data_IF_263698653337
#
_entry.id   IF_263698653337
#
_cell.length_a   1.000
_cell.length_b   1.000
_cell.length_c   1.000
_cell.angle_alpha   90.00
_cell.angle_beta   90.00
_cell.angle_gamma   90.00
#
_symmetry.space_group_name_H-M   'P 1'
#
loop_
_entity.id
_entity.type
_entity.pdbx_description
1 polymer ?
#
# COMPACT_ATOMS: atom_id res chain seq x y z
N UNK A 1 -63.29 46.99 -26.63
CA UNK A 1 -62.30 47.08 -27.19
C UNK A 1 -60.54 46.97 -26.33
N UNK A 2 -60.43 46.16 -25.58
CA UNK A 2 -59.56 45.92 -24.47
C UNK A 2 -58.65 44.81 -24.73
N UNK A 3 -57.30 45.05 -25.42
CA UNK A 3 -57.02 43.87 -25.53
C UNK A 3 -56.07 43.51 -24.27
N UNK A 4 -56.46 42.01 -23.59
CA UNK A 4 -55.65 40.98 -22.73
C UNK A 4 -54.50 40.26 -23.69
N UNK A 5 -53.77 41.06 -22.96
CA UNK A 5 -51.90 40.48 -23.45
C UNK A 5 -51.64 38.87 -22.25
N UNK A 6 -52.07 37.76 -22.80
CA UNK A 6 -51.58 36.89 -22.33
C UNK A 6 -49.88 36.26 -21.88
N UNK A 7 -49.30 36.61 -20.70
CA UNK A 7 -48.04 36.73 -20.58
C UNK A 7 -47.89 35.65 -20.30
N UNK A 8 -47.03 34.03 -21.37
CA UNK A 8 -46.26 32.90 -20.96
C UNK A 8 -45.30 32.89 -20.26
N UNK A 9 -45.22 32.21 -19.03
CA UNK A 9 -44.27 32.16 -17.98
C UNK A 9 -43.49 30.96 -18.56
N UNK A 10 -42.39 31.00 -19.30
CA UNK A 10 -41.22 29.66 -19.23
C UNK A 10 -40.49 29.49 -18.53
N UNK A 11 -41.11 28.20 -17.91
CA UNK A 11 -40.38 27.34 -17.05
C UNK A 11 -39.02 26.48 -17.71
N UNK A 12 -37.98 27.43 -17.67
CA UNK A 12 -36.50 26.33 -17.73
C UNK A 12 -36.48 25.36 -16.48
N UNK A 13 -36.16 24.14 -17.09
CA UNK A 13 -35.70 22.95 -15.79
C UNK A 13 -34.32 23.35 -15.43
N UNK A 14 -33.94 24.05 -14.26
CA UNK A 14 -32.42 23.65 -13.78
C UNK A 14 -31.81 22.44 -13.80
N UNK A 15 -30.88 22.31 -14.72
CA UNK A 15 -29.64 21.61 -14.77
C UNK A 15 -28.97 21.66 -13.45
N UNK A 16 -29.17 20.78 -12.49
CA UNK A 16 -28.80 20.74 -11.56
C UNK A 16 -27.22 19.87 -11.84
N UNK A 17 -25.78 21.21 -12.34
CA UNK A 17 -24.98 20.62 -12.71
C UNK A 17 -24.29 20.25 -10.81
N UNK A 18 -23.87 19.07 -10.37
CA UNK A 18 -23.42 18.64 -9.28
C UNK A 18 -22.24 19.54 -9.20
N UNK A 19 -21.66 20.24 -8.93
CA UNK A 19 -20.31 21.17 -8.80
C UNK A 19 -19.40 21.03 -7.32
N UNK A 20 -18.57 19.88 -7.66
CA UNK A 20 -17.78 19.86 -6.45
C UNK A 20 -17.28 21.03 -5.82
N UNK A 21 -17.36 21.58 -4.98
CA UNK A 21 -17.03 22.45 -4.68
C UNK A 21 -15.59 21.97 -3.91
N UNK A 22 -14.15 22.49 -3.97
CA UNK A 22 -13.72 22.18 -3.02
C UNK A 22 -14.09 22.31 -1.56
N UNK A 23 -14.45 21.42 -0.49
CA UNK A 23 -14.50 22.40 0.90
C UNK A 23 -13.32 22.69 1.23
N UNK A 24 -12.98 23.38 1.93
CA UNK A 24 -11.68 23.97 2.64
C UNK A 24 -10.70 22.91 3.10
N UNK A 25 -9.60 23.35 2.71
CA UNK A 25 -8.38 22.75 3.23
C UNK A 25 -8.32 22.98 4.68
N UNK A 26 -8.91 22.14 5.70
CA UNK A 26 -8.49 21.37 6.72
C UNK A 26 -7.13 20.88 6.57
N UNK A 27 -5.98 21.23 7.13
CA UNK A 27 -4.86 20.87 7.43
C UNK A 27 -5.37 19.68 8.29
N UNK A 28 -5.50 18.50 8.01
CA UNK A 28 -5.53 17.48 8.57
C UNK A 28 -4.32 17.57 8.87
N UNK A 29 -4.42 17.61 10.46
CA UNK A 29 -3.36 17.42 11.65
C UNK A 29 -3.49 15.34 11.83
N UNK A 30 -2.43 14.78 11.70
CA UNK A 30 -2.72 13.22 11.77
C UNK A 30 -2.66 13.05 12.83
N UNK A 31 -4.32 12.39 12.97
CA UNK A 31 -4.90 11.64 14.24
C UNK A 31 -4.56 10.58 14.52
N UNK A 32 -4.26 10.48 15.43
CA UNK A 32 -3.01 9.50 16.17
C UNK A 32 -2.74 8.14 15.31
N UNK A 33 -1.43 8.37 15.01
CA UNK A 33 -1.11 7.26 14.03
C UNK A 33 -1.37 6.28 15.15
N UNK A 34 -1.96 5.34 14.44
CA UNK A 34 -1.85 3.59 14.32
C UNK A 34 -1.02 3.04 14.45
N UNK A 35 -0.43 2.27 15.39
CA UNK A 35 0.07 1.81 15.80
C UNK A 35 0.78 0.67 14.71
N UNK A 36 1.65 0.88 13.49
CA UNK A 36 1.77 -0.37 12.74
C UNK A 36 2.48 -1.19 13.69
N UNK A 37 1.84 -2.45 13.52
CA UNK A 37 2.18 -3.81 14.47
C UNK A 37 2.52 -4.71 13.35
N UNK A 38 3.72 -5.20 13.23
CA UNK A 38 4.13 -5.57 11.77
C UNK A 38 4.63 -7.32 12.15
N UNK A 39 3.96 -8.24 12.05
CA UNK A 39 3.97 -9.60 13.04
C UNK A 39 5.86 -10.33 12.58
N UNK A 40 6.24 -11.04 13.34
CA UNK A 40 7.13 -12.03 13.51
C UNK A 40 7.03 -13.30 13.08
N UNK A 41 8.31 -13.70 12.21
CA UNK A 41 7.96 -14.90 11.61
C UNK A 41 8.20 -15.73 12.52
N UNK A 42 7.80 -17.20 13.11
CA UNK A 42 8.29 -17.69 13.67
C UNK A 42 9.13 -18.93 13.23
N UNK A 43 10.32 -19.19 13.91
CA UNK A 43 11.15 -20.06 13.13
C UNK A 43 10.82 -21.51 12.96
N UNK A 44 10.14 -21.68 13.49
CA UNK A 44 9.13 -23.36 13.50
C UNK A 44 7.93 -22.89 12.24
N UNK A 45 7.70 -22.05 11.57
CA UNK A 45 6.43 -22.05 10.74
C UNK A 45 7.31 -22.49 9.41
N UNK A 46 5.67 -23.21 9.55
CA UNK A 46 6.09 -23.67 7.75
C UNK A 46 6.05 -23.07 6.57
N UNK A 47 7.20 -22.55 5.98
CA UNK A 47 7.49 -21.62 4.74
C UNK A 47 7.40 -22.12 3.79
N UNK A 48 7.21 -21.59 2.54
CA UNK A 48 7.22 -21.93 1.18
C UNK A 48 7.93 -20.74 0.49
N UNK A 49 8.99 -21.10 -0.27
CA UNK A 49 10.24 -19.94 -1.06
C UNK A 49 9.88 -19.80 -2.37
N UNK A 50 9.54 -19.41 -3.36
CA UNK A 50 9.77 -19.12 -4.54
C UNK A 50 11.07 -18.16 -4.85
N UNK A 51 12.02 -18.42 -5.82
CA UNK A 51 13.53 -17.51 -5.73
C UNK A 51 12.89 -16.82 -7.22
N UNK A 52 13.35 -15.95 -7.29
CA UNK A 52 13.06 -15.46 -9.08
C UNK A 52 14.54 -15.03 -9.28
N UNK A 53 15.32 -14.86 -10.50
CA UNK A 53 16.75 -14.55 -10.82
C UNK A 53 16.54 -13.81 -12.24
N UNK A 54 16.97 -12.84 -12.11
CA UNK A 54 16.74 -11.68 -13.94
C UNK A 54 18.57 -11.45 -13.55
N UNK A 55 18.79 -12.36 -14.83
CA UNK A 55 20.48 -12.52 -14.92
C UNK A 55 20.84 -11.41 -15.46
N UNK A 56 21.86 -10.32 -15.42
CA UNK A 56 22.49 -9.44 -16.10
C UNK A 56 23.46 -9.43 -16.73
N UNK A 57 24.21 -10.68 -16.79
CA UNK A 57 24.90 -11.35 -17.59
C UNK A 57 24.46 -12.72 -18.82
N UNK A 58 25.08 -12.72 -19.82
CA UNK A 58 25.11 -13.90 -20.60
C UNK A 58 25.30 -15.27 -19.54
N UNK A 59 24.54 -16.42 -19.75
CA UNK A 59 24.75 -17.63 -18.80
C UNK A 59 24.38 -18.64 -20.04
N UNK A 60 25.76 -19.60 -19.80
CA UNK A 60 25.67 -20.63 -20.66
C UNK A 60 25.43 -22.30 -19.41
N UNK A 61 25.13 -21.79 -18.27
CA UNK A 61 24.36 -22.80 -17.56
C UNK A 61 23.93 -22.43 -15.94
N UNK A 62 22.74 -22.58 -15.86
CA UNK A 62 22.02 -22.17 -14.69
C UNK A 62 22.42 -22.31 -13.31
N UNK A 63 23.14 -20.98 -12.86
CA UNK A 63 23.73 -20.98 -11.06
C UNK A 63 22.49 -21.35 -10.40
N UNK A 64 23.00 -22.22 -9.48
CA UNK A 64 21.92 -22.48 -8.46
C UNK A 64 21.79 -21.57 -7.78
N UNK A 65 22.98 -20.25 -7.70
CA UNK A 65 23.34 -19.13 -6.45
C UNK A 65 23.70 -18.51 -7.06
N UNK A 66 23.61 -17.70 -7.91
CA UNK A 66 23.85 -16.60 -8.53
C UNK A 66 24.19 -14.87 -7.62
N UNK A 67 25.24 -14.51 -7.71
CA UNK A 67 26.07 -13.46 -7.00
C UNK A 67 25.28 -12.36 -7.50
N UNK A 68 25.06 -11.31 -6.91
CA UNK A 68 24.73 -9.86 -6.82
C UNK A 68 25.28 -9.09 -8.40
N UNK A 69 26.09 -9.39 -8.52
CA UNK A 69 26.91 -9.00 -10.18
C UNK A 69 26.52 -9.82 -11.51
N UNK A 70 25.45 -11.03 -11.09
CA UNK A 70 25.31 -11.77 -12.03
C UNK A 70 24.02 -11.94 -12.02
N UNK A 71 23.39 -11.84 -11.13
CA UNK A 71 21.68 -11.69 -10.88
C UNK A 71 21.10 -11.26 -10.47
N UNK A 72 19.77 -10.20 -10.44
CA UNK A 72 19.14 -9.82 -9.41
C UNK A 72 18.15 -10.59 -8.95
N UNK A 73 18.64 -11.17 -7.64
CA UNK A 73 17.31 -11.92 -6.80
C UNK A 73 16.81 -11.87 -6.24
N UNK A 74 14.73 -11.98 -6.03
CA UNK A 74 14.05 -11.73 -5.51
C UNK A 74 13.46 -12.94 -5.01
N UNK A 75 13.33 -12.81 -3.61
CA UNK A 75 12.68 -14.43 -2.76
C UNK A 75 11.73 -14.01 -2.34
N UNK A 76 10.55 -14.80 -2.36
CA UNK A 76 9.20 -14.21 -2.02
C UNK A 76 8.89 -15.77 -1.36
N UNK A 77 8.79 -15.60 0.15
CA UNK A 77 8.41 -16.29 0.89
C UNK A 77 6.80 -16.14 1.37
N UNK A 78 5.91 -17.28 1.67
CA UNK A 78 4.63 -17.70 1.74
C UNK A 78 4.64 -18.57 2.65
N UNK A 79 3.64 -18.61 3.41
CA UNK A 79 3.20 -19.53 4.20
C UNK A 79 2.65 -20.54 3.85
N UNK A 80 2.37 -21.67 4.44
CA UNK A 80 1.90 -23.46 4.02
C UNK A 80 0.62 -22.86 3.55
N UNK A 81 -0.26 -21.81 3.09
CA UNK A 81 -1.31 -22.14 2.18
C UNK A 81 -1.14 -20.53 1.48
N UNK A 82 -0.19 -20.20 0.99
CA UNK A 82 0.20 -19.55 -0.30
C UNK A 82 0.24 -17.95 0.30
N UNK A 83 -0.47 -17.52 1.52
CA UNK A 83 -0.17 -16.30 1.89
C UNK A 83 1.33 -15.80 2.22
N UNK A 84 1.45 -14.38 1.07
CA UNK A 84 2.61 -13.99 1.45
C UNK A 84 2.90 -13.33 3.05
N UNK A 85 4.60 -13.54 3.01
CA UNK A 85 4.79 -13.17 4.54
C UNK A 85 5.87 -12.30 4.46
N UNK A 86 6.81 -12.64 3.17
CA UNK A 86 7.62 -11.68 3.27
C UNK A 86 8.47 -11.74 1.99
N UNK A 87 9.08 -10.46 0.78
CA UNK A 87 9.81 -10.56 -0.25
C UNK A 87 11.34 -9.93 0.46
N UNK A 88 11.88 -10.46 -0.04
CA UNK A 88 13.68 -10.34 -0.03
C UNK A 88 14.50 -10.33 -1.27
N UNK A 89 15.04 -9.04 -1.32
CA UNK A 89 15.72 -8.22 -2.60
C UNK A 89 17.12 -8.57 -2.53
N UNK A 90 17.89 -9.42 -2.53
CA UNK A 90 19.54 -9.89 -2.01
C UNK A 90 20.30 -8.55 -2.70
N UNK A 91 20.85 -8.32 -1.85
CA UNK A 91 22.07 -7.03 -1.53
C UNK A 91 21.90 -6.20 -2.92
N UNK A 92 20.45 -5.72 -3.21
CA UNK A 92 20.13 -4.43 -3.89
C UNK A 92 20.62 -3.05 -3.25
N UNK A 93 20.14 -2.83 -1.96
CA UNK A 93 20.98 -1.11 -1.50
C UNK A 93 22.08 -0.83 -1.71
N UNK A 94 22.04 0.32 -1.54
CA UNK A 94 23.70 0.84 -2.15
C UNK A 94 24.71 0.38 -1.02
N UNK A 95 24.34 0.07 0.35
CA UNK A 95 25.27 -0.62 0.91
C UNK A 95 25.88 -2.31 0.85
N UNK A 96 24.75 -3.00 -0.22
CA UNK A 96 24.97 -4.33 -0.72
C UNK A 96 24.12 -5.04 0.70
N UNK A 97 23.14 -4.01 1.06
CA UNK A 97 22.59 -5.33 1.91
C UNK A 97 21.14 -5.43 1.46
N UNK A 98 20.19 -6.54 1.83
CA UNK A 98 19.27 -6.88 1.65
C UNK A 98 17.84 -5.69 1.74
N UNK A 99 16.85 -5.35 0.27
CA UNK A 99 15.70 -4.78 1.20
C UNK A 99 14.80 -5.63 1.51
N UNK A 100 14.52 -5.71 2.15
CA UNK A 100 13.07 -6.37 3.17
C UNK A 100 11.63 -5.89 2.90
N UNK A 101 10.50 -6.38 2.41
CA UNK A 101 9.13 -5.97 2.14
C UNK A 101 8.36 -6.74 3.01
N UNK A 102 7.91 -6.63 3.81
CA UNK A 102 7.05 -8.21 4.95
C UNK A 102 5.59 -6.97 4.59
N UNK A 103 4.48 -8.25 4.70
CA UNK A 103 2.99 -8.42 4.21
C UNK A 103 2.80 -8.38 5.55
N UNK A 104 1.62 -7.71 5.59
CA UNK A 104 0.50 -7.21 7.01
C UNK A 104 -0.65 -7.26 7.17
N UNK A 105 -1.11 -8.36 7.28
CA UNK A 105 -2.58 -8.76 7.13
C UNK A 105 -3.57 -8.21 8.76
N UNK A 106 -4.73 -7.95 8.76
CA UNK A 106 -5.98 -7.74 9.40
C UNK A 106 -5.91 -9.11 10.34
N UNK A 107 -7.30 -8.88 10.82
CA UNK A 107 -7.66 -10.50 11.54
C UNK A 107 -8.68 -11.75 10.30
N UNK A 108 -8.77 -10.88 9.19
CA UNK A 108 -9.55 -11.54 8.65
C UNK A 108 -8.72 -12.08 7.45
N UNK A 109 -7.65 -11.80 7.57
CA UNK A 109 -6.47 -12.21 6.68
C UNK A 109 -6.18 -11.48 5.08
N UNK A 110 -7.03 -10.38 5.50
CA UNK A 110 -7.16 -9.16 4.04
C UNK A 110 -5.97 -8.37 4.37
N UNK A 111 -4.81 -7.92 3.12
CA UNK A 111 -4.26 -7.25 3.27
C UNK A 111 -4.32 -5.59 3.86
N UNK A 112 -4.01 -5.20 4.76
CA UNK A 112 -4.67 -3.70 5.71
C UNK A 112 -3.26 -3.23 5.54
N UNK A 113 -2.10 -3.31 4.67
CA UNK A 113 -1.13 -2.08 4.58
C UNK A 113 -0.41 -2.67 3.76
N UNK A 114 0.23 -1.76 2.93
CA UNK A 114 0.99 -2.10 1.93
C UNK A 114 2.37 -1.19 2.19
N UNK A 115 3.17 -2.43 2.56
CA UNK A 115 4.96 -1.59 3.40
C UNK A 115 5.59 -1.30 2.34
N UNK A 116 6.05 -0.16 2.22
CA UNK A 116 7.58 0.09 1.66
C UNK A 116 8.53 -0.80 1.88
N UNK A 117 9.54 -1.93 0.43
CA UNK A 117 10.56 -1.89 1.52
C UNK A 117 11.70 -0.95 1.94
N UNK A 118 12.39 -1.61 2.83
CA UNK A 118 13.64 -1.20 3.60
C UNK A 118 14.82 -1.95 3.53
N UNK A 119 15.95 -1.25 3.69
CA UNK A 119 16.98 -1.99 4.01
C UNK A 119 17.20 -2.64 5.21
N UNK A 120 17.32 -3.96 5.06
CA UNK A 120 17.61 -4.99 6.40
C UNK A 120 19.26 -4.87 6.56
N UNK A 121 19.93 -5.14 8.50
CA UNK A 121 20.48 -5.49 8.51
C UNK A 121 21.62 -5.97 8.00
N UNK A 122 21.19 -7.43 7.52
CA UNK A 122 21.50 -8.26 6.74
C UNK A 122 21.73 -8.50 5.27
N UNK A 123 22.60 -8.93 4.70
CA UNK A 123 23.17 -9.43 3.17
C UNK A 123 23.10 -11.33 2.92
N UNK A 124 22.15 -11.76 3.64
CA UNK A 124 22.46 -13.15 3.40
C UNK A 124 20.86 -13.35 2.47
N UNK A 125 20.31 -12.74 2.16
CA UNK A 125 19.46 -13.24 1.07
C UNK A 125 17.89 -14.32 1.91
N UNK A 126 18.22 -13.93 3.36
CA UNK A 126 17.63 -15.04 4.00
C UNK A 126 15.94 -14.08 4.91
N UNK A 127 14.92 -15.23 4.93
CA UNK A 127 13.79 -14.42 5.48
C UNK A 127 14.41 -13.79 7.05
N UNK A 128 13.88 -12.44 7.49
CA UNK A 128 14.02 -11.40 8.49
C UNK A 128 12.71 -11.97 9.38
N UNK A 129 13.27 -12.80 10.43
CA UNK A 129 11.85 -12.96 11.59
C UNK A 129 11.36 -12.27 12.23
N UNK A 130 11.96 -10.47 12.40
CA UNK A 130 11.57 -9.87 13.49
C UNK A 130 11.42 -8.61 12.74
N UNK A 131 11.21 -8.04 11.24
CA UNK A 131 11.15 -7.19 10.63
C UNK A 131 10.68 -5.56 11.23
N UNK A 132 9.66 -6.08 11.90
CA UNK A 132 8.95 -4.41 13.09
C UNK A 132 9.84 -3.78 14.24
N UNK A 133 11.41 -4.98 14.04
CA UNK A 133 12.10 -4.47 15.09
C UNK A 133 13.04 -3.32 14.40
N UNK A 134 12.95 -3.49 12.64
CA UNK A 134 13.71 -2.67 11.98
C UNK A 134 13.19 -1.79 11.13
N UNK A 135 12.16 -1.66 10.78
CA UNK A 135 11.47 -1.53 9.55
C UNK A 135 11.27 0.50 9.68
N UNK A 136 10.70 0.61 10.45
CA UNK A 136 10.27 2.47 11.08
C UNK A 136 11.72 3.12 11.25
N UNK A 137 12.61 1.74 12.36
CA UNK A 137 13.99 2.93 12.55
C UNK A 137 14.96 3.07 11.26
N UNK A 138 15.05 2.11 10.40
CA UNK A 138 15.47 1.85 8.89
C UNK A 138 15.09 3.01 7.92
N UNK A 139 13.96 3.33 7.82
CA UNK A 139 12.67 4.34 6.90
C UNK A 139 13.01 5.29 7.12
N UNK A 140 12.80 5.81 8.62
CA UNK A 140 13.36 6.88 9.40
C UNK A 140 14.59 7.78 9.12
N UNK A 141 15.26 6.53 9.08
CA UNK A 141 17.21 7.48 8.48
C UNK A 141 17.07 7.93 7.35
N UNK A 142 16.70 7.23 6.16
CA UNK A 142 16.51 7.35 5.06
C UNK A 142 15.68 8.70 4.49
N UNK A 143 14.09 8.97 5.08
CA UNK A 143 13.29 10.00 5.01
C UNK A 143 12.49 10.14 6.27
N UNK A 144 13.63 10.89 6.88
CA UNK A 144 13.90 11.78 8.44
C UNK A 144 12.65 12.51 8.38
N UNK A 145 11.90 13.26 7.49
CA UNK A 145 10.54 14.34 7.62
C UNK A 145 9.16 12.50 7.71
N UNK A 146 9.55 11.64 7.40
CA UNK A 146 8.05 11.14 7.26
C UNK A 146 8.34 10.10 8.36
N UNK A 147 6.78 10.01 8.61
CA UNK A 147 6.66 8.85 10.16
C UNK A 147 6.10 7.73 9.50
N UNK A 148 5.10 7.91 8.41
CA UNK A 148 4.29 6.88 7.54
C UNK A 148 5.04 6.35 6.34
N UNK A 149 5.17 5.00 6.31
CA UNK A 149 6.34 4.34 5.20
C UNK A 149 5.01 3.27 4.53
N UNK A 150 4.08 3.36 4.62
CA UNK A 150 3.16 2.52 4.13
C UNK A 150 1.60 3.09 3.25
N UNK A 151 1.35 2.19 2.83
CA UNK A 151 -0.48 2.07 2.02
C UNK A 151 -1.14 1.81 3.09
N UNK A 152 -2.08 2.54 3.33
CA UNK A 152 -3.54 1.76 4.12
C UNK A 152 -4.46 1.98 3.00
N UNK A 153 -5.07 0.39 3.59
CA UNK A 153 -6.31 0.13 2.84
C UNK A 153 -7.10 -0.34 3.95
N UNK A 154 -8.37 0.48 3.82
CA UNK A 154 -9.49 0.07 4.48
C UNK A 154 -10.56 -0.32 4.02
N UNK A 155 -11.25 -1.49 4.79
CA UNK A 155 -12.24 -2.18 4.35
C UNK A 155 -13.78 -2.12 5.08
N UNK A 156 -14.78 -1.66 4.04
CA UNK A 156 -16.21 -2.02 5.62
C UNK A 156 -16.21 -3.44 6.00
N UNK A 157 -17.03 -2.78 7.04
CA UNK A 157 -17.27 -4.07 8.11
C UNK A 157 -18.38 -5.37 7.49
N UNK A 158 -17.92 -5.57 6.62
CA UNK A 158 -19.25 -6.16 5.94
C UNK A 158 -18.64 -7.69 6.03
N UNK A 159 -19.42 -8.97 5.72
CA UNK A 159 -18.53 -10.01 5.25
C UNK A 159 -17.99 -10.23 3.79
N UNK A 160 -18.57 -9.26 3.43
CA UNK A 160 -18.29 -9.43 1.94
C UNK A 160 -16.66 -8.63 2.01
N UNK A 161 -16.33 -7.16 2.88
CA UNK A 161 -15.12 -6.86 3.10
C UNK A 161 -14.72 -5.77 2.14
N UNK A 162 -15.84 -4.79 1.15
CA UNK A 162 -15.38 -4.47 -0.05
C UNK A 162 -14.48 -3.13 0.42
N UNK A 163 -13.28 -2.79 -0.39
CA UNK A 163 -12.30 -1.56 -0.12
C UNK A 163 -12.94 -0.36 0.21
N UNK A 164 -13.06 0.45 1.18
CA UNK A 164 -13.41 1.49 1.11
C UNK A 164 -12.65 3.03 0.83
N UNK A 165 -11.42 2.81 1.22
CA UNK A 165 -10.76 3.48 0.87
C UNK A 165 -9.36 2.93 0.57
N UNK A 166 -8.15 3.70 -0.61
CA UNK A 166 -7.16 3.68 -0.29
C UNK A 166 -5.96 4.67 0.04
N UNK A 167 -4.83 5.00 0.63
CA UNK A 167 -4.42 5.81 0.97
C UNK A 167 -2.76 5.37 0.70
N UNK A 168 -1.85 6.52 0.02
CA UNK A 168 -0.84 6.19 -0.70
C UNK A 168 0.22 6.33 0.83
N UNK A 169 1.38 5.78 0.80
CA UNK A 169 2.23 5.70 1.99
C UNK A 169 2.54 7.46 1.76
N UNK A 170 3.06 7.74 3.03
CA UNK A 170 3.46 9.09 3.34
C UNK A 170 2.57 9.82 4.39
N UNK A 171 3.08 11.25 5.36
CA UNK A 171 2.62 12.01 6.66
C UNK A 171 1.66 12.10 5.25
N UNK A 172 1.07 12.89 4.27
CA UNK A 172 0.35 13.65 3.66
C UNK A 172 -1.07 12.87 3.26
N UNK A 173 -0.85 11.49 3.23
CA UNK A 173 -1.45 10.90 2.82
C UNK A 173 -2.07 9.63 3.77
N UNK A 174 -1.45 8.22 3.70
CA UNK A 174 -1.86 7.60 5.00
C UNK A 174 -1.68 7.74 6.59
N UNK A 175 -0.65 9.06 7.00
CA UNK A 175 -0.82 9.76 8.13
C UNK A 175 -1.72 10.62 8.34
N UNK A 176 -2.07 11.01 7.52
CA UNK A 176 -3.48 12.28 7.36
C UNK A 176 -4.48 11.79 7.59
N UNK A 177 -4.80 10.10 7.14
CA UNK A 177 -6.54 9.70 6.66
C UNK A 177 -6.76 9.96 5.36
N UNK A 178 -5.96 10.99 4.55
CA UNK A 178 -6.48 11.26 3.32
C UNK A 178 -5.93 10.13 2.00
N UNK A 179 -6.90 9.79 0.90
CA UNK A 179 -7.03 8.69 0.06
C UNK A 179 -7.86 8.73 -0.57
N UNK A 180 -8.22 7.78 -1.74
CA UNK A 180 -9.23 7.36 -2.91
C UNK A 180 -10.21 6.69 -1.82
N UNK A 181 -11.25 7.20 -1.87
CA UNK A 181 -12.70 6.58 -1.21
C UNK A 181 -13.24 5.71 -2.34
N UNK A 182 -13.66 4.86 -2.60
CA UNK A 182 -14.70 4.53 -2.96
C UNK A 182 -16.12 3.84 -2.93
N UNK A 183 -17.01 4.47 -3.27
CA UNK A 183 -18.39 4.69 -3.17
C UNK A 183 -18.76 3.70 -4.01
N UNK A 184 -19.31 2.49 -3.45
CA UNK A 184 -20.49 1.53 -4.45
C UNK A 184 -22.12 1.64 -3.67
N UNK A 185 -22.50 2.37 -4.88
CA UNK A 185 -23.88 2.54 -4.61
C UNK A 185 -24.58 1.31 -5.82
N UNK A 186 -25.57 1.31 -5.69
CA UNK A 186 -26.99 0.14 -6.35
C UNK A 186 -26.68 1.56 -7.73
N UNK A 187 -25.87 0.78 -9.10
CA UNK A 187 -25.77 2.01 -10.36
C UNK A 187 -24.95 2.68 -10.33
N UNK A 188 -23.84 3.02 -9.68
CA UNK A 188 -22.79 3.79 -9.48
C UNK A 188 -21.70 3.88 -8.74
N UNK A 189 -20.53 3.64 -9.28
CA UNK A 189 -18.95 3.89 -8.66
C UNK A 189 -18.42 5.33 -8.69
N UNK A 190 -18.05 5.58 -7.73
CA UNK A 190 -17.72 7.66 -8.21
C UNK A 190 -16.47 7.06 -6.81
N UNK A 191 -15.55 7.74 -7.25
CA UNK A 191 -14.05 7.81 -7.08
C UNK A 191 -13.60 9.66 -6.62
N UNK A 192 -13.10 9.77 -5.58
CA UNK A 192 -12.96 10.75 -5.15
C UNK A 192 -11.62 11.04 -4.19
N UNK A 193 -10.74 11.32 -4.16
CA UNK A 193 -9.44 11.83 -3.08
C UNK A 193 -10.22 12.61 -2.16
N UNK A 194 -10.25 12.60 -0.71
CA UNK A 194 -9.81 13.60 0.26
C UNK A 194 -8.90 13.63 1.00
#
# INVERSE_FOLDING_TARGET
MKKLIMGFLLLLPRLILGQNLPTSITTSTALSPETLSIPSISSTANINVVREWAFKVPIELILSNPTKEQALTTTYYTDGLGKPLQEVFYQVSPTGKDLVRPFVYDAYGRSKYGLSPYPSTTNSGKIVQTPGSSYNSRLSTIYSSEANFFERISYENSPVGKVLKNSAPGNSWSGSNKGVTVFSGVGSSAYYVR
#
